data_IF_865913816119
#
_entry.id   IF_865913816119
#
_cell.length_a   1.000
_cell.length_b   1.000
_cell.length_c   1.000
_cell.angle_alpha   90.00
_cell.angle_beta   90.00
_cell.angle_gamma   90.00
#
_symmetry.space_group_name_H-M   'P 1'
#
loop_
_entity.id
_entity.type
_entity.pdbx_description
1 polymer ?
#
# COMPACT_ATOMS: atom_id res chain seq x y z
N UNK A 1 6.26 -4.31 -33.73
CA UNK A 1 5.09 -3.81 -33.89
C UNK A 1 4.41 -4.59 -32.88
N UNK A 2 4.41 -6.00 -32.64
CA UNK A 2 3.94 -7.11 -31.92
C UNK A 2 4.58 -6.60 -30.30
N UNK A 3 5.69 -6.65 -29.93
CA UNK A 3 5.82 -6.11 -28.59
C UNK A 3 5.18 -4.73 -27.58
N UNK A 4 4.98 -4.00 -28.48
CA UNK A 4 4.01 -2.53 -28.26
C UNK A 4 2.88 -2.83 -28.00
N UNK A 5 2.12 -3.54 -29.12
CA UNK A 5 0.91 -3.82 -28.97
C UNK A 5 0.49 -4.92 -27.14
N UNK A 6 1.68 -5.92 -27.36
CA UNK A 6 0.92 -6.45 -26.53
C UNK A 6 1.33 -6.06 -25.12
N UNK A 7 2.04 -4.96 -24.71
CA UNK A 7 2.41 -4.18 -23.65
C UNK A 7 1.45 -3.07 -23.37
N UNK A 8 0.84 -2.61 -24.39
CA UNK A 8 -0.70 -1.68 -24.35
C UNK A 8 -2.53 -2.64 -24.21
N UNK A 9 -1.92 -4.03 -24.62
CA UNK A 9 -2.93 -4.84 -23.95
C UNK A 9 -2.64 -5.17 -22.88
N UNK A 10 -1.63 -5.59 -22.42
CA UNK A 10 -1.54 -5.70 -20.57
C UNK A 10 -1.48 -4.59 -19.57
N UNK A 11 -1.56 -3.15 -20.33
CA UNK A 11 -1.67 -1.94 -19.59
C UNK A 11 -2.99 -1.62 -19.24
N UNK A 12 -4.18 -1.88 -20.29
CA UNK A 12 -5.45 -2.09 -20.69
C UNK A 12 -6.08 -2.85 -19.46
N UNK A 13 -5.69 -4.18 -19.44
CA UNK A 13 -6.21 -5.29 -18.63
C UNK A 13 -5.79 -4.86 -17.42
N UNK A 14 -4.62 -4.37 -16.60
CA UNK A 14 -4.47 -3.92 -15.60
C UNK A 14 -4.99 -2.81 -15.26
N UNK A 15 -5.72 -2.04 -15.76
CA UNK A 15 -6.49 -0.79 -15.67
C UNK A 15 -6.02 0.66 -15.72
N UNK A 16 -4.64 0.42 -16.35
CA UNK A 16 -3.53 1.50 -16.34
C UNK A 16 -4.18 2.70 -17.84
N UNK A 17 -4.47 1.82 -18.82
CA UNK A 17 -4.68 2.39 -19.93
C UNK A 17 -6.56 1.73 -20.71
N UNK A 18 -7.11 3.10 -21.13
CA UNK A 18 -8.19 3.05 -21.53
C UNK A 18 -7.86 3.31 -23.38
N UNK A 19 -8.53 1.62 -23.82
CA UNK A 19 -8.50 2.06 -25.62
C UNK A 19 -9.90 2.41 -26.17
N UNK A 20 -9.53 3.75 -26.97
CA UNK A 20 -9.80 4.33 -27.57
C UNK A 20 -10.31 3.41 -29.19
N UNK A 21 -11.18 2.83 -29.71
CA UNK A 21 -10.91 2.08 -31.23
C UNK A 21 -10.82 3.46 -32.14
N UNK A 22 -9.32 3.58 -32.67
CA UNK A 22 -9.06 3.99 -33.94
C UNK A 22 -8.68 5.88 -33.31
N UNK A 23 -8.69 5.77 -31.78
CA UNK A 23 -8.48 7.14 -31.57
C UNK A 23 -6.75 6.67 -30.23
N UNK A 24 -6.64 5.60 -30.02
CA UNK A 24 -5.46 5.44 -29.23
C UNK A 24 -5.77 4.50 -28.05
N UNK A 25 -4.94 5.42 -26.84
CA UNK A 25 -5.43 4.99 -25.35
C UNK A 25 -4.94 6.01 -24.83
N UNK A 26 -5.94 5.79 -23.65
CA UNK A 26 -5.34 6.77 -22.46
C UNK A 26 -5.65 6.43 -21.35
N UNK A 27 -4.75 7.14 -20.82
CA UNK A 27 -4.13 6.70 -19.30
C UNK A 27 -5.70 6.66 -18.35
N UNK A 28 -5.72 6.12 -17.52
CA UNK A 28 -6.91 6.02 -16.32
C UNK A 28 -6.65 7.01 -15.46
N UNK A 29 -6.81 8.31 -14.95
CA UNK A 29 -6.79 8.81 -13.80
C UNK A 29 -7.47 8.29 -12.88
N UNK A 30 -6.66 8.17 -11.46
CA UNK A 30 -7.60 8.04 -10.01
C UNK A 30 -8.17 9.09 -9.90
N UNK A 31 -9.57 8.87 -9.21
CA UNK A 31 -10.03 10.38 -8.35
C UNK A 31 -9.66 10.35 -7.39
N UNK A 32 -9.75 11.50 -6.60
CA UNK A 32 -9.84 11.59 -4.92
C UNK A 32 -10.55 10.68 -4.47
N UNK A 33 -11.99 10.71 -4.23
CA UNK A 33 -12.70 9.93 -4.13
C UNK A 33 -12.61 8.66 -4.43
N UNK A 34 -12.44 7.78 -5.39
CA UNK A 34 -11.83 6.66 -5.61
C UNK A 34 -10.51 6.33 -4.57
N UNK A 35 -9.26 7.15 -4.39
CA UNK A 35 -8.15 7.05 -3.60
C UNK A 35 -8.80 6.72 -2.09
N UNK A 36 -9.47 7.79 -1.65
CA UNK A 36 -10.38 7.29 -0.70
C UNK A 36 -11.41 5.95 -0.21
N UNK A 37 -12.09 5.44 -1.19
CA UNK A 37 -12.67 4.27 -1.09
C UNK A 37 -11.58 2.92 -1.48
N UNK A 38 -10.83 3.48 -1.71
CA UNK A 38 -9.59 2.19 -1.74
C UNK A 38 -8.91 2.52 -0.28
N UNK A 39 -8.66 3.33 0.54
CA UNK A 39 -7.94 3.41 1.73
C UNK A 39 -9.28 3.09 2.54
N UNK A 40 -10.54 3.33 2.98
CA UNK A 40 -11.72 2.93 3.41
C UNK A 40 -11.46 1.38 3.43
N UNK A 41 -11.52 0.65 2.29
CA UNK A 41 -11.43 -1.09 1.83
C UNK A 41 -9.97 -1.46 2.47
N UNK A 42 -8.96 -0.73 2.42
CA UNK A 42 -7.48 -1.10 2.56
C UNK A 42 -7.75 -1.48 4.63
N UNK A 43 -8.60 -0.20 5.12
CA UNK A 43 -8.42 -0.05 6.78
C UNK A 43 -9.64 -1.68 6.61
N UNK A 44 -10.69 -2.22 6.14
CA UNK A 44 -11.31 -2.81 6.31
C UNK A 44 -10.84 -4.37 6.39
N UNK A 45 -10.15 -4.41 4.65
CA UNK A 45 -9.03 -5.98 4.78
C UNK A 45 -8.39 -6.15 5.75
N UNK A 46 -7.14 -5.02 6.14
CA UNK A 46 -5.89 -5.07 6.94
C UNK A 46 -6.49 -5.24 8.07
N UNK A 47 -7.62 -4.79 8.77
CA UNK A 47 -7.76 -4.70 10.09
C UNK A 47 -8.72 -5.73 10.51
N UNK A 48 -9.70 -5.81 9.68
CA UNK A 48 -10.09 -7.83 9.34
C UNK A 48 -9.22 -8.81 9.65
N UNK A 49 -8.07 -8.77 8.88
CA UNK A 49 -7.13 -9.93 8.80
C UNK A 49 -6.00 -9.88 10.37
N UNK A 50 -6.04 -8.49 10.73
CA UNK A 50 -5.09 -8.56 11.90
C UNK A 50 -5.94 -9.16 13.34
N UNK A 51 -7.32 -8.59 12.83
CA UNK A 51 -8.17 -9.37 13.85
C UNK A 51 -8.11 -10.60 14.15
N UNK A 52 -7.94 -11.42 12.96
CA UNK A 52 -7.99 -12.76 12.95
C UNK A 52 -6.89 -13.47 13.78
N UNK A 53 -5.74 -12.41 13.06
CA UNK A 53 -4.32 -12.84 12.97
C UNK A 53 -3.20 -12.78 14.14
N UNK A 54 -3.68 -12.10 14.89
CA UNK A 54 -2.93 -11.25 15.76
C UNK A 54 -2.85 -11.77 17.15
N UNK A 55 -3.65 -13.05 17.57
CA UNK A 55 -3.05 -13.43 18.56
C UNK A 55 -2.08 -14.86 18.02
N UNK A 56 -1.69 -15.15 16.90
CA UNK A 56 -0.89 -15.98 16.25
C UNK A 56 0.51 -15.34 15.86
N UNK A 57 0.43 -14.27 15.62
CA UNK A 57 1.85 -13.31 15.32
C UNK A 57 2.92 -13.39 16.18
N UNK A 58 3.82 -13.95 16.31
CA UNK A 58 5.04 -14.51 16.49
C UNK A 58 5.84 -13.22 17.10
N UNK A 59 7.20 -13.34 17.64
CA UNK A 59 8.24 -12.61 17.99
C UNK A 59 9.70 -12.64 16.69
N UNK A 60 8.89 -13.76 15.94
CA UNK A 60 10.02 -14.02 14.55
C UNK A 60 9.10 -13.34 13.45
N UNK A 61 7.58 -13.67 13.71
CA UNK A 61 7.37 -12.53 12.34
C UNK A 61 7.36 -10.81 12.86
N UNK A 62 7.35 -11.03 14.10
CA UNK A 62 8.10 -9.21 14.37
C UNK A 62 9.09 -8.54 13.45
N UNK A 63 9.87 -9.63 13.69
CA UNK A 63 11.30 -9.55 13.50
C UNK A 63 11.64 -9.44 12.16
N UNK A 64 10.59 -9.76 11.56
CA UNK A 64 10.65 -9.82 9.84
C UNK A 64 9.97 -8.67 9.60
N UNK A 65 8.78 -8.28 10.04
CA UNK A 65 8.41 -6.90 9.86
C UNK A 65 9.14 -6.09 9.90
N UNK A 66 9.84 -6.19 11.23
CA UNK A 66 10.76 -4.83 11.37
C UNK A 66 12.09 -5.26 10.56
N UNK A 67 12.31 -5.95 10.31
CA UNK A 67 13.39 -5.75 8.64
C UNK A 67 13.01 -5.47 7.76
N UNK A 68 11.59 -5.13 7.52
CA UNK A 68 11.01 -4.90 6.08
C UNK A 68 10.85 -3.45 6.46
N UNK A 69 10.30 -2.82 7.72
CA UNK A 69 10.30 -1.21 8.45
C UNK A 69 11.42 -0.37 7.96
N UNK A 70 13.05 -1.26 8.60
CA UNK A 70 13.94 -0.54 8.47
C UNK A 70 14.79 -0.05 7.22
N UNK A 71 14.01 -0.91 6.22
CA UNK A 71 14.59 -0.98 5.19
C UNK A 71 13.69 0.37 4.55
N UNK A 72 12.11 0.56 4.51
CA UNK A 72 11.42 1.68 3.94
C UNK A 72 12.02 3.03 4.95
N UNK A 73 12.26 2.74 6.09
CA UNK A 73 12.99 4.24 6.82
C UNK A 73 14.65 4.32 6.23
N UNK A 74 15.56 3.68 5.84
CA UNK A 74 16.48 3.62 4.90
C UNK A 74 15.94 4.15 3.32
N UNK A 75 15.37 3.90 2.50
CA UNK A 75 14.66 4.16 1.35
C UNK A 75 14.67 5.91 1.67
N UNK A 76 15.62 6.89 1.69
CA UNK A 76 15.47 8.36 1.18
C UNK A 76 15.74 8.56 -0.06
N UNK A 77 16.45 8.11 -0.69
CA UNK A 77 17.08 8.41 -2.11
C UNK A 77 15.81 8.56 -3.44
N UNK A 78 14.26 8.03 -3.09
CA UNK A 78 13.47 7.64 -3.96
C UNK A 78 12.02 8.06 -3.17
N UNK A 79 11.08 8.37 -4.09
CA UNK A 79 10.20 8.19 -3.36
C UNK A 79 8.94 6.91 -4.16
N UNK A 80 9.48 6.56 -4.71
CA UNK A 80 8.91 5.19 -5.42
C UNK A 80 9.71 4.08 -4.60
N UNK A 81 11.06 4.28 -4.40
CA UNK A 81 11.33 3.21 -3.08
C UNK A 81 10.65 3.06 -1.69
N UNK A 82 10.86 4.41 -1.30
CA UNK A 82 9.78 4.44 0.22
C UNK A 82 8.09 4.00 -0.06
N UNK A 83 7.95 4.30 -1.37
CA UNK A 83 6.58 3.89 -1.56
C UNK A 83 5.91 2.29 -1.77
N UNK A 84 7.46 1.46 -2.32
CA UNK A 84 7.46 0.32 -2.59
C UNK A 84 7.97 -0.15 -1.57
N UNK A 85 8.64 0.00 -0.50
CA UNK A 85 9.19 -0.59 1.19
C UNK A 85 7.60 0.05 2.20
N UNK A 86 7.17 0.99 2.51
CA UNK A 86 6.23 0.92 2.80
C UNK A 86 5.01 -0.23 2.39
N UNK A 87 4.70 -0.37 1.20
CA UNK A 87 3.86 -1.14 0.61
C UNK A 87 4.30 -3.03 0.99
N UNK A 88 5.61 -3.33 1.04
CA UNK A 88 6.31 -4.34 1.14
C UNK A 88 5.87 -4.17 2.91
N UNK A 89 5.52 -3.79 3.70
CA UNK A 89 5.41 -3.54 5.11
C UNK A 89 3.80 -3.65 5.24
N UNK A 90 3.04 -3.20 4.55
CA UNK A 90 1.63 -3.95 4.54
C UNK A 90 1.24 -5.47 4.29
N UNK A 91 1.54 -5.47 2.72
CA UNK A 91 1.63 -6.72 2.10
C UNK A 91 2.51 -7.88 3.27
N UNK A 92 3.73 -7.53 3.71
CA UNK A 92 4.24 -8.45 4.77
C UNK A 92 2.84 -8.60 5.74
N UNK A 93 2.41 -7.29 6.57
CA UNK A 93 1.91 -7.25 7.72
C UNK A 93 0.65 -8.42 7.34
N UNK A 94 -0.03 -8.35 6.03
CA UNK A 94 -1.38 -8.79 5.80
C UNK A 94 -0.96 -10.62 5.38
N UNK A 95 0.34 -10.73 4.77
CA UNK A 95 1.02 -11.86 4.84
C UNK A 95 0.34 -13.50 6.12
N UNK A 96 0.75 -12.75 7.42
CA UNK A 96 0.60 -13.19 8.84
C UNK A 96 -0.91 -13.98 9.24
N UNK A 97 -1.69 -13.45 7.84
CA UNK A 97 -3.21 -13.84 8.15
C UNK A 97 -2.87 -15.66 7.05
N UNK A 98 -2.18 -16.04 6.63
CA UNK A 98 -2.24 -17.34 5.81
C UNK A 98 -3.01 -16.84 4.58
N UNK A 99 -4.01 -15.75 4.46
CA UNK A 99 -4.81 -15.82 3.16
C UNK A 99 -4.08 -14.89 2.08
N UNK A 100 -3.70 -15.93 0.62
CA UNK A 100 -3.23 -15.58 -0.26
C UNK A 100 -3.89 -14.93 -0.94
N UNK A 101 -5.45 -14.92 -1.14
CA UNK A 101 -6.32 -13.84 -1.58
C UNK A 101 -6.21 -12.77 -1.45
N UNK A 102 -6.27 -12.37 -0.29
CA UNK A 102 -6.19 -11.31 0.58
C UNK A 102 -5.16 -10.42 0.24
N UNK A 103 -3.85 -11.08 0.33
CA UNK A 103 -2.49 -10.54 0.16
C UNK A 103 -2.58 -10.06 -1.78
N UNK A 104 -3.53 -10.96 -2.44
CA UNK A 104 -2.79 -10.40 -3.97
C UNK A 104 -4.19 -9.11 -4.13
N UNK A 105 -4.46 -9.18 -3.22
CA UNK A 105 -6.44 -7.97 -3.34
C UNK A 105 -5.74 -6.86 -2.98
N UNK A 106 -4.47 -6.95 -1.39
CA UNK A 106 -4.09 -5.65 -0.90
C UNK A 106 -2.62 -4.81 -1.94
N UNK A 107 -2.23 -6.21 -2.77
CA UNK A 107 -0.84 -5.78 -3.86
C UNK A 107 -1.80 -5.18 -4.98
N UNK A 108 -3.00 -5.73 -5.63
CA UNK A 108 -3.91 -4.92 -6.51
C UNK A 108 -4.21 -3.50 -5.98
N UNK A 109 -4.91 -3.24 -5.05
CA UNK A 109 -5.25 -2.19 -4.32
C UNK A 109 -3.91 -1.00 -4.37
N UNK A 110 -2.67 -1.49 -4.04
CA UNK A 110 -1.63 -0.56 -3.57
C UNK A 110 -1.15 -0.43 -4.79
N UNK A 111 -0.85 -0.79 -6.08
CA UNK A 111 -0.83 -0.37 -7.51
C UNK A 111 -2.21 0.68 -7.91
N UNK A 112 -3.18 0.47 -7.13
CA UNK A 112 -4.20 1.76 -8.01
C UNK A 112 -3.80 2.61 -6.81
N UNK A 113 -3.17 2.87 -5.37
CA UNK A 113 -3.25 3.89 -5.01
C UNK A 113 -1.79 4.33 -5.35
N UNK A 114 -0.57 3.43 -6.19
CA UNK A 114 0.32 4.36 -6.08
C UNK A 114 0.51 4.77 -7.81
N UNK A 115 -0.29 5.00 -8.78
CA UNK A 115 -0.80 5.79 -9.42
C UNK A 115 -1.44 7.19 -9.40
N UNK A 116 -2.26 7.14 -8.21
CA UNK A 116 -3.28 7.93 -7.31
C UNK A 116 -1.91 9.03 -6.80
N UNK A 117 -0.95 8.53 -6.11
CA UNK A 117 0.24 9.24 -5.19
C UNK A 117 0.98 9.68 -6.76
N UNK A 118 1.25 8.98 -8.11
CA UNK A 118 2.27 9.51 -8.29
C UNK A 118 1.21 10.91 -9.27
N UNK A 119 -0.10 10.92 -9.39
CA UNK A 119 -0.78 11.84 -10.26
C UNK A 119 -1.40 13.03 -8.83
N UNK A 120 -1.39 12.45 -7.59
CA UNK A 120 -1.75 14.08 -6.50
C UNK A 120 -0.33 14.76 -5.76
N UNK A 121 0.53 13.64 -5.63
CA UNK A 121 1.42 13.95 -5.22
C UNK A 121 2.99 14.98 -5.73
N UNK A 122 3.16 14.04 -7.15
CA UNK A 122 4.25 14.59 -7.92
C UNK A 122 4.77 15.72 -7.48
N UNK A 123 3.80 17.02 -7.40
CA UNK A 123 3.61 18.41 -7.66
C UNK A 123 3.98 18.79 -6.54
N UNK A 124 3.51 18.34 -5.17
CA UNK A 124 4.01 18.78 -3.52
C UNK A 124 5.18 18.14 -3.08
N UNK A 125 5.66 17.15 -3.58
CA UNK A 125 6.81 15.81 -2.50
C UNK A 125 7.86 16.54 -3.02
N UNK A 126 8.36 17.38 -3.54
CA UNK A 126 9.78 17.86 -3.90
C UNK A 126 10.00 18.12 -2.73
N UNK A 127 9.15 19.11 -2.07
CA UNK A 127 9.80 19.67 -0.46
C UNK A 127 8.67 19.50 0.80
N UNK A 128 8.53 17.66 0.83
CA UNK A 128 7.86 17.39 2.00
C UNK A 128 8.94 15.57 2.36
N UNK A 129 8.92 15.64 3.26
CA UNK A 129 9.91 14.83 4.12
C UNK A 129 9.00 13.67 4.28
N UNK A 130 9.46 12.09 3.04
CA UNK A 130 8.68 11.09 2.92
C UNK A 130 8.77 10.15 4.20
N UNK A 131 9.89 10.40 5.10
CA UNK A 131 9.12 9.58 6.74
C UNK A 131 7.55 9.92 7.18
N UNK A 132 6.54 10.77 6.83
CA UNK A 132 5.56 10.80 7.66
C UNK A 132 4.27 9.76 7.12
N UNK A 133 4.43 9.13 6.39
CA UNK A 133 3.77 8.01 6.36
C UNK A 133 4.26 6.44 6.79
N UNK A 134 4.99 6.27 7.42
CA UNK A 134 5.70 5.28 7.77
C UNK A 134 5.92 5.72 9.31
N UNK A 135 5.43 7.06 10.00
CA UNK A 135 5.12 7.42 11.60
C UNK A 135 5.03 6.02 12.53
N UNK A 136 3.59 5.19 11.89
CA UNK A 136 2.83 4.75 12.79
C UNK A 136 3.42 3.25 12.81
N UNK A 137 4.06 2.64 11.94
CA UNK A 137 4.95 1.24 11.93
C UNK A 137 5.07 1.08 13.10
N UNK A 138 5.75 1.44 13.46
CA UNK A 138 6.98 1.46 14.66
C UNK A 138 5.55 0.84 16.07
N UNK A 139 4.17 1.64 16.13
CA UNK A 139 3.70 1.73 17.16
C UNK A 139 2.27 0.41 16.48
N UNK A 140 2.46 0.49 15.38
CA UNK A 140 1.57 -1.17 15.02
C UNK A 140 2.32 -2.41 15.50
N UNK A 141 3.49 -2.20 15.38
CA UNK A 141 4.28 -3.79 15.66
C UNK A 141 4.23 -3.76 17.15
N UNK A 142 4.32 -2.89 17.87
CA UNK A 142 4.59 -2.51 19.31
C UNK A 142 3.20 -3.18 20.11
N UNK A 143 2.00 -2.45 19.43
CA UNK A 143 0.75 -3.17 19.64
C UNK A 143 0.47 -4.63 19.42
N UNK A 144 1.07 -5.05 18.00
CA UNK A 144 0.13 -6.22 18.26
C UNK A 144 1.52 -7.30 19.31
N UNK A 145 2.42 -6.91 19.50
CA UNK A 145 3.44 -7.65 20.41
C UNK A 145 2.57 -7.64 21.30
N UNK A 146 2.10 -6.40 22.08
CA UNK A 146 1.17 -6.48 22.94
C UNK A 146 -0.29 -7.41 23.14
N UNK A 147 -0.77 -7.32 22.06
CA UNK A 147 -1.82 -8.26 21.23
C UNK A 147 -2.98 -7.38 21.64
N UNK A 148 -2.71 -5.99 21.79
CA UNK A 148 -3.99 -4.79 22.05
C UNK A 148 -4.44 -4.24 20.43
N UNK A 149 -5.38 -5.10 19.92
CA UNK A 149 -5.85 -5.43 19.05
C UNK A 149 -6.50 -3.96 18.63
N UNK A 150 -6.93 -3.48 19.35
CA UNK A 150 -7.92 -1.87 19.50
C UNK A 150 -6.61 -0.85 18.81
N UNK A 151 -5.72 -0.92 19.74
CA UNK A 151 -4.77 0.00 19.11
C UNK A 151 -3.78 0.03 18.04
N UNK A 152 -4.00 -1.38 17.64
CA UNK A 152 -3.47 -1.67 16.50
C UNK A 152 -4.30 -1.26 15.19
N UNK A 153 -5.52 -1.20 15.47
CA UNK A 153 -6.36 -0.97 14.38
C UNK A 153 -6.45 0.44 14.50
N UNK A 154 -5.93 1.40 15.43
CA UNK A 154 -6.55 2.74 15.32
C UNK A 154 -4.73 3.26 15.11
N UNK A 155 -3.66 2.64 15.13
CA UNK A 155 -2.58 2.95 14.75
C UNK A 155 -2.29 3.05 12.94
N UNK A 156 -3.25 1.23 12.70
CA UNK A 156 -3.72 1.54 10.96
C UNK A 156 -3.94 2.19 10.29
N UNK A 157 -5.42 2.67 11.05
CA UNK A 157 -6.34 3.79 10.86
C UNK A 157 -5.25 5.25 10.27
N UNK A 158 -4.52 5.90 11.40
CA UNK A 158 -3.47 6.78 11.48
C UNK A 158 -2.73 6.83 10.35
N UNK A 159 -2.25 5.62 10.08
CA UNK A 159 -0.90 5.16 9.23
C UNK A 159 -1.78 5.44 7.76
N UNK A 160 -2.79 5.01 7.21
CA UNK A 160 -3.30 5.13 5.95
C UNK A 160 -3.99 6.13 5.84
N UNK A 161 -4.71 6.95 6.74
CA UNK A 161 -4.80 8.57 6.58
C UNK A 161 -3.31 9.42 6.20
N UNK A 162 -2.87 8.94 6.71
CA UNK A 162 -1.51 10.01 6.12
C UNK A 162 -1.15 10.08 4.18
N UNK A 163 -1.84 9.15 3.80
CA UNK A 163 -2.04 8.73 2.46
C UNK A 163 -2.14 10.68 1.83
N UNK A 164 -3.42 10.64 2.50
CA UNK A 164 -4.06 12.06 1.93
C UNK A 164 -3.51 13.54 3.07
N UNK A 165 -2.60 13.23 3.21
CA UNK A 165 -2.58 14.52 4.45
C UNK A 165 -1.83 15.61 3.50
#
# INVERSE_FOLDING_TARGET
KTPIREALVTLCNEGILHSFPRFGYQVVSVSREEAQNILDFRLVLEGGYLRQSIGHITEENLAELAGVDERCKQSTDSVWDHWEANTAFHLKLISFSGNAYAYQELERTMNVLKRAYAQFYWQTWSNVNPALDIAHHTDIMQNIREKDLEKTLNYLKEDLADFCG
#
